data_IF_997194761673
#
_entry.id   IF_997194761673
#
_cell.length_a   1.000
_cell.length_b   1.000
_cell.length_c   1.000
_cell.angle_alpha   90.00
_cell.angle_beta   90.00
_cell.angle_gamma   90.00
#
_symmetry.space_group_name_H-M   'P 1'
#
loop_
_entity.id
_entity.type
_entity.pdbx_description
1 polymer ?
#
# COMPACT_ATOMS: atom_id res chain seq x y z
N UNK A 1 -14.27 -24.71 -12.47
CA UNK A 1 -12.87 -24.83 -13.09
C UNK A 1 -11.70 -24.82 -12.28
N UNK A 2 -10.84 -25.35 -12.69
CA UNK A 2 -9.31 -25.21 -12.03
C UNK A 2 -9.00 -23.95 -12.06
N UNK A 3 -8.53 -23.22 -11.10
CA UNK A 3 -7.75 -21.94 -11.12
C UNK A 3 -6.10 -22.19 -10.55
N UNK A 4 -5.15 -21.79 -10.96
CA UNK A 4 -3.83 -21.77 -10.28
C UNK A 4 -3.82 -19.79 -10.23
N UNK A 5 -3.20 -19.44 -9.19
CA UNK A 5 -3.00 -18.16 -8.60
C UNK A 5 -1.21 -18.69 -7.95
N UNK A 6 -0.81 -17.29 -8.91
CA UNK A 6 0.72 -17.37 -8.58
C UNK A 6 0.99 -16.01 -7.72
N UNK A 7 1.17 -16.55 -6.47
CA UNK A 7 1.40 -15.59 -5.06
C UNK A 7 0.39 -15.49 -3.89
N UNK A 8 0.45 -14.96 -3.11
CA UNK A 8 -0.40 -15.73 -1.81
C UNK A 8 -0.13 -14.44 -1.13
N UNK A 9 0.30 -13.03 -1.82
CA UNK A 9 0.09 -11.66 -0.92
C UNK A 9 -1.83 -11.57 -0.87
N UNK A 10 -2.16 -10.20 -0.50
CA UNK A 10 -3.32 -9.79 -0.14
C UNK A 10 -4.00 -10.05 -1.23
N UNK A 11 -3.66 -9.75 -2.93
CA UNK A 11 -4.74 -9.77 -3.98
C UNK A 11 -4.67 -11.11 -4.09
N UNK A 12 -3.68 -12.29 -4.04
CA UNK A 12 -3.37 -13.65 -4.08
C UNK A 12 -4.48 -14.21 -3.41
N UNK A 13 -4.31 -13.96 -2.27
CA UNK A 13 -5.46 -14.63 -1.05
C UNK A 13 -6.71 -14.56 -1.30
N UNK A 14 -7.35 -13.24 -1.62
CA UNK A 14 -8.52 -12.33 -1.72
C UNK A 14 -9.25 -12.72 -3.12
N UNK A 15 -8.39 -12.95 -3.80
CA UNK A 15 -9.02 -13.88 -5.41
C UNK A 15 -8.91 -15.14 -5.01
N UNK A 16 -8.15 -15.75 -4.20
CA UNK A 16 -8.68 -16.85 -3.93
C UNK A 16 -10.06 -17.16 -3.09
N UNK A 17 -9.97 -16.83 -2.25
CA UNK A 17 -11.14 -16.72 -1.12
C UNK A 17 -12.70 -16.25 -2.38
N UNK A 18 -12.51 -15.72 -3.42
CA UNK A 18 -13.76 -14.89 -3.70
C UNK A 18 -14.02 -16.05 -4.84
N UNK A 19 -13.04 -16.49 -5.42
CA UNK A 19 -13.19 -17.57 -6.72
C UNK A 19 -13.63 -19.16 -5.75
N UNK A 20 -13.41 -19.26 -4.82
CA UNK A 20 -13.57 -20.23 -4.08
C UNK A 20 -14.62 -20.36 -3.79
N UNK A 21 -15.14 -19.44 -2.90
CA UNK A 21 -16.96 -18.90 -2.79
C UNK A 21 -17.30 -18.99 -3.57
N UNK A 22 -17.15 -18.95 -5.29
CA UNK A 22 -18.19 -18.87 -6.53
C UNK A 22 -18.02 -20.05 -6.85
N UNK A 23 -17.53 -21.27 -6.48
CA UNK A 23 -17.40 -22.60 -6.63
C UNK A 23 -16.24 -23.02 -7.74
N UNK A 24 -15.31 -22.65 -7.81
CA UNK A 24 -13.75 -23.00 -8.50
C UNK A 24 -12.73 -23.71 -7.63
N UNK A 25 -12.23 -24.56 -8.39
CA UNK A 25 -11.23 -25.03 -7.78
C UNK A 25 -10.21 -24.65 -7.49
N UNK A 26 -9.30 -23.88 -6.86
CA UNK A 26 -8.53 -23.07 -6.48
C UNK A 26 -7.25 -23.77 -5.66
N UNK A 27 -5.83 -23.40 -6.12
CA UNK A 27 -4.57 -23.50 -5.75
C UNK A 27 -4.25 -22.25 -6.56
N UNK A 28 -2.98 -22.09 -4.81
CA UNK A 28 -2.35 -21.18 -4.94
C UNK A 28 -1.03 -21.17 -4.93
N UNK A 29 0.04 -20.88 -5.33
CA UNK A 29 1.34 -21.12 -4.86
C UNK A 29 2.25 -20.15 -4.83
N UNK A 30 3.29 -20.10 -4.08
CA UNK A 30 3.65 -19.19 -3.23
C UNK A 30 5.71 -19.74 -2.94
N UNK A 31 6.24 -18.55 -2.94
CA UNK A 31 7.59 -19.64 -2.87
C UNK A 31 8.10 -19.29 -1.33
N UNK A 32 7.39 -18.44 -0.75
CA UNK A 32 7.37 -18.18 1.04
C UNK A 32 6.80 -18.97 1.35
N UNK A 33 6.68 -19.59 3.11
CA UNK A 33 6.71 -20.04 3.86
C UNK A 33 4.81 -19.91 4.27
N UNK A 34 5.02 -18.92 4.28
CA UNK A 34 3.05 -18.96 4.77
C UNK A 34 2.52 -17.53 3.80
N UNK A 35 1.35 -17.58 3.61
CA UNK A 35 0.82 -15.92 2.83
C UNK A 35 1.25 -14.72 3.37
N UNK A 36 1.34 -13.71 3.02
CA UNK A 36 1.76 -12.49 2.90
C UNK A 36 2.87 -12.08 3.72
N UNK A 37 3.71 -12.99 2.96
CA UNK A 37 5.66 -12.68 3.58
C UNK A 37 6.01 -11.72 3.11
N UNK A 38 5.63 -11.03 2.03
CA UNK A 38 6.49 -9.79 1.31
C UNK A 38 6.20 -8.56 1.73
N UNK A 39 5.39 -7.56 0.48
CA UNK A 39 4.69 -6.56 0.56
C UNK A 39 3.76 -6.53 1.86
N UNK A 40 2.85 -7.66 1.36
CA UNK A 40 1.87 -7.56 2.11
C UNK A 40 1.68 -7.70 4.01
N UNK A 41 3.35 -7.94 4.21
CA UNK A 41 3.81 -8.53 5.84
C UNK A 41 3.92 -7.01 6.32
N UNK A 42 4.79 -5.88 5.45
CA UNK A 42 4.55 -4.83 6.52
C UNK A 42 4.67 -3.48 5.44
N UNK A 43 3.25 -3.01 5.72
CA UNK A 43 3.05 -2.27 4.86
C UNK A 43 2.61 -1.24 6.11
N UNK A 44 2.21 -0.09 5.26
CA UNK A 44 1.49 0.80 6.45
C UNK A 44 -0.34 1.03 7.14
N UNK A 45 -0.75 0.04 6.77
CA UNK A 45 -1.36 -0.51 7.23
C UNK A 45 -2.92 0.32 7.08
N UNK A 46 -2.73 0.81 5.44
CA UNK A 46 -4.37 2.03 5.32
C UNK A 46 -4.71 1.57 4.54
N UNK A 47 -6.36 1.93 4.81
CA UNK A 47 -7.33 1.63 4.03
C UNK A 47 -7.95 2.86 3.45
N UNK A 48 -7.26 3.99 2.53
CA UNK A 48 -7.08 4.87 2.44
C UNK A 48 -8.00 5.34 1.63
N UNK A 49 -9.02 5.05 0.47
CA UNK A 49 -9.33 5.35 -0.57
C UNK A 49 -10.09 7.25 -0.86
N UNK A 50 -10.04 7.75 0.32
CA UNK A 50 -9.87 9.20 -0.11
C UNK A 50 -8.51 9.66 0.07
N UNK A 51 -7.61 9.11 0.43
CA UNK A 51 -5.92 9.43 0.34
C UNK A 51 -5.44 8.95 -1.01
N UNK A 52 -6.57 8.17 -1.82
CA UNK A 52 -5.70 7.15 -3.05
C UNK A 52 -5.69 8.98 -4.06
N UNK A 53 -4.09 8.79 -4.74
CA UNK A 53 -3.72 9.65 -5.63
C UNK A 53 -2.59 9.25 -6.02
N UNK A 54 -2.33 9.21 -7.89
CA UNK A 54 -1.41 8.89 -8.40
C UNK A 54 0.08 9.44 -8.15
N UNK A 55 1.19 9.20 -7.83
CA UNK A 55 2.43 9.62 -7.28
C UNK A 55 2.91 10.63 -8.94
N UNK A 56 2.54 10.42 -10.20
CA UNK A 56 2.67 11.17 -11.25
C UNK A 56 1.69 12.36 -11.10
N UNK A 57 1.99 13.06 -10.82
CA UNK A 57 1.27 14.50 -10.38
C UNK A 57 2.52 15.68 -10.66
N UNK A 58 1.45 17.02 -11.13
CA UNK A 58 2.11 18.08 -11.40
C UNK A 58 2.91 18.27 -10.82
N UNK A 59 3.99 18.97 -11.08
CA UNK A 59 4.95 19.92 -10.40
C UNK A 59 5.90 18.54 -9.63
N UNK A 60 5.48 17.08 -9.52
CA UNK A 60 6.42 16.14 -8.62
C UNK A 60 7.55 16.15 -8.97
N UNK A 61 8.12 15.92 -10.83
CA UNK A 61 9.48 16.06 -11.05
C UNK A 61 10.17 17.07 -10.64
N UNK A 62 9.87 17.98 -10.07
CA UNK A 62 10.65 19.55 -9.44
C UNK A 62 10.59 18.90 -8.12
N UNK A 63 9.41 18.45 -7.44
CA UNK A 63 9.76 17.85 -5.70
C UNK A 63 10.33 17.07 -5.64
N UNK A 64 10.65 15.90 -6.62
CA UNK A 64 11.55 14.75 -6.36
C UNK A 64 12.81 15.31 -6.10
N UNK A 65 13.01 16.16 -6.91
CA UNK A 65 14.75 16.77 -7.33
C UNK A 65 15.37 17.48 -5.77
N UNK A 66 13.83 18.46 -5.15
CA UNK A 66 13.55 18.87 -4.12
C UNK A 66 13.76 17.69 -2.62
N UNK A 67 13.21 17.04 -3.13
CA UNK A 67 13.21 15.84 -2.08
C UNK A 67 14.40 14.80 -1.77
N UNK A 68 14.99 14.70 -2.90
CA UNK A 68 16.31 14.09 -2.96
C UNK A 68 17.74 14.70 -2.06
N UNK A 69 17.59 15.75 -1.91
CA UNK A 69 18.71 16.75 -1.32
C UNK A 69 18.09 17.38 0.13
N UNK A 70 16.86 16.60 0.44
CA UNK A 70 16.62 16.87 2.04
C UNK A 70 17.43 15.45 3.14
N UNK A 71 17.91 16.04 4.35
CA UNK A 71 18.39 15.23 5.06
C UNK A 71 17.31 13.55 5.44
N UNK A 72 16.03 13.94 5.72
CA UNK A 72 15.05 13.14 5.95
C UNK A 72 14.32 12.96 4.24
N UNK A 73 15.02 12.53 2.96
CA UNK A 73 14.23 12.46 2.16
C UNK A 73 12.82 11.05 1.84
N UNK A 74 11.70 11.72 1.72
CA UNK A 74 10.97 11.18 1.12
C UNK A 74 11.27 10.31 -0.05
N UNK A 75 12.18 10.22 -0.70
CA UNK A 75 12.59 9.84 -1.97
C UNK A 75 14.03 9.65 -2.14
N UNK A 76 14.47 8.31 -2.75
CA UNK A 76 15.93 7.91 -3.19
C UNK A 76 15.27 7.38 -4.36
N UNK A 77 16.63 7.82 -5.63
CA UNK A 77 16.78 7.50 -6.46
C UNK A 77 18.05 6.67 -6.57
N UNK A 78 18.83 5.77 -6.80
CA UNK A 78 19.83 5.14 -7.56
C UNK A 78 20.27 5.06 -8.68
N UNK A 79 21.04 5.49 -9.20
CA UNK A 79 21.54 5.96 -10.49
C UNK A 79 21.96 4.11 -10.94
N UNK A 80 21.00 3.35 -11.66
CA UNK A 80 21.35 2.51 -11.97
C UNK A 80 21.33 2.61 -13.79
N UNK A 81 21.97 1.08 -14.49
CA UNK A 81 21.81 0.76 -15.72
C UNK A 81 20.73 -0.17 -15.97
N UNK A 82 19.94 0.05 -15.61
CA UNK A 82 18.63 -0.38 -15.66
C UNK A 82 17.12 0.23 -16.85
N UNK A 83 17.45 -0.59 -18.26
CA UNK A 83 16.38 0.18 -18.91
C UNK A 83 14.70 0.04 -18.56
N UNK A 84 14.52 -0.74 -17.71
CA UNK A 84 13.31 -0.69 -17.03
C UNK A 84 12.65 0.06 -16.52
N UNK A 85 13.64 0.61 -15.61
CA UNK A 85 13.84 1.62 -14.55
C UNK A 85 13.30 2.99 -15.46
N UNK A 86 14.58 2.93 -16.30
CA UNK A 86 14.37 4.73 -17.49
C UNK A 86 13.46 4.70 -17.92
N UNK A 87 12.62 3.34 -18.58
CA UNK A 87 10.68 3.18 -19.34
C UNK A 87 10.04 3.18 -18.48
N UNK A 88 9.96 2.87 -17.44
CA UNK A 88 9.19 3.54 -15.96
C UNK A 88 9.14 4.84 -15.42
N UNK A 89 10.01 5.06 -15.89
CA UNK A 89 10.74 6.52 -15.15
C UNK A 89 9.83 8.04 -16.56
N UNK A 90 10.22 7.64 -17.75
CA UNK A 90 9.84 8.06 -18.82
C UNK A 90 8.09 8.06 -18.72
N UNK A 91 7.24 7.28 -18.40
CA UNK A 91 5.76 6.75 -18.65
C UNK A 91 5.49 7.68 -17.00
N UNK A 92 6.49 7.67 -16.37
CA UNK A 92 5.62 8.54 -14.89
C UNK A 92 5.62 9.89 -15.04
N UNK A 93 6.74 10.07 -15.80
CA UNK A 93 6.79 11.81 -16.30
C UNK A 93 6.18 12.33 -17.60
N UNK A 94 5.00 11.28 -18.35
CA UNK A 94 4.53 11.35 -19.50
C UNK A 94 3.11 11.73 -18.20
N UNK A 95 3.24 11.03 -17.31
CA UNK A 95 1.85 11.36 -16.68
C UNK A 95 2.06 12.50 -15.75
N UNK A 96 2.91 13.31 -15.57
CA UNK A 96 2.79 14.37 -14.18
C UNK A 96 2.23 15.63 -14.96
N UNK A 97 1.02 15.42 -15.81
CA UNK A 97 0.21 16.48 -16.16
C UNK A 97 -0.93 16.92 -15.60
N UNK A 98 -1.92 17.80 -15.69
CA UNK A 98 -3.20 18.24 -14.89
C UNK A 98 -4.26 17.43 -15.12
N UNK A 99 -4.39 17.39 -16.57
CA UNK A 99 -5.05 16.08 -17.74
C UNK A 99 -5.15 15.13 -16.92
N UNK A 100 -3.72 14.20 -17.06
CA UNK A 100 -3.46 12.92 -16.80
C UNK A 100 -3.69 12.66 -15.06
N UNK A 101 -3.21 13.44 -14.36
CA UNK A 101 -3.30 13.30 -13.22
C UNK A 101 -5.06 13.48 -12.73
N UNK A 102 -5.73 14.27 -13.01
CA UNK A 102 -7.16 14.12 -12.45
C UNK A 102 -7.78 12.96 -13.09
N UNK A 103 -7.82 12.61 -14.65
CA UNK A 103 -8.03 11.20 -14.90
C UNK A 103 -7.62 10.03 -13.93
N UNK A 104 -5.95 9.84 -14.05
CA UNK A 104 -5.95 8.81 -13.30
C UNK A 104 -6.04 8.72 -11.58
N UNK A 105 -6.54 9.85 -10.62
CA UNK A 105 -7.18 9.93 -9.64
C UNK A 105 -8.21 9.66 -9.67
N UNK A 106 -9.42 10.36 -10.48
CA UNK A 106 -10.38 9.80 -10.38
C UNK A 106 -11.13 8.36 -10.37
N UNK A 107 -9.88 7.48 -11.63
CA UNK A 107 -10.21 6.19 -11.55
C UNK A 107 -9.58 5.35 -10.24
N UNK A 108 -8.55 6.04 -9.17
CA UNK A 108 -7.69 5.10 -8.57
C UNK A 108 -8.83 5.75 -7.24
N UNK A 109 -9.57 6.60 -7.31
CA UNK A 109 -10.46 6.60 -6.17
C UNK A 109 -11.76 5.52 -6.37
N UNK A 110 -12.05 5.84 -7.70
CA UNK A 110 -13.69 4.99 -7.78
C UNK A 110 -13.40 3.51 -7.64
N UNK A 111 -11.86 2.93 -7.78
CA UNK A 111 -11.51 1.64 -7.30
C UNK A 111 -11.28 1.77 -6.11
N UNK A 112 -10.66 2.30 -5.47
CA UNK A 112 -10.24 2.43 -4.00
C UNK A 112 -11.77 2.45 -2.95
N UNK A 113 -12.92 3.42 -3.27
CA UNK A 113 -14.18 3.32 -2.55
C UNK A 113 -14.92 2.01 -3.19
N UNK A 114 -14.69 1.43 -4.19
CA UNK A 114 -15.58 -0.17 -4.13
C UNK A 114 -14.82 -0.95 -3.28
N UNK A 115 -13.18 -0.87 -2.99
CA UNK A 115 -12.47 -2.03 -2.51
C UNK A 115 -12.59 -1.77 -1.17
N UNK A 116 -13.40 -0.55 -0.42
CA UNK A 116 -13.04 -0.31 0.64
C UNK A 116 -14.39 -1.13 0.92
N UNK A 117 -15.56 -0.81 0.45
CA UNK A 117 -16.91 -1.58 0.71
C UNK A 117 -17.53 -2.62 0.24
N UNK A 118 -16.41 -3.72 -0.53
CA UNK A 118 -16.08 -5.15 -0.60
C UNK A 118 -15.66 -5.66 1.04
N UNK A 119 -14.49 -4.62 1.37
CA UNK A 119 -13.87 -5.22 3.03
C UNK A 119 -14.91 -5.09 3.82
N UNK A 120 -15.47 -4.24 3.95
CA UNK A 120 -16.86 -3.93 5.12
C UNK A 120 -17.60 -4.91 4.68
N UNK A 121 -18.30 -5.62 3.52
CA UNK A 121 -19.01 -6.80 3.01
C UNK A 121 -18.35 -8.05 3.63
N UNK A 122 -17.15 -8.21 3.47
CA UNK A 122 -16.41 -9.14 3.58
C UNK A 122 -16.22 -8.95 5.28
N UNK A 123 -15.91 -8.51 5.83
CA UNK A 123 -15.82 -8.10 7.29
C UNK A 123 -17.20 -8.60 8.32
N UNK A 124 -18.60 -7.80 7.20
CA UNK A 124 -19.40 -8.08 8.14
C UNK A 124 -19.80 -9.68 7.49
N UNK A 125 -20.02 -10.11 6.75
CA UNK A 125 -20.20 -11.68 6.44
C UNK A 125 -19.47 -12.64 7.34
N UNK A 126 -18.08 -12.26 7.23
CA UNK A 126 -17.26 -13.42 8.00
C UNK A 126 -16.49 -13.13 9.27
N UNK A 127 -16.61 -11.66 9.90
CA UNK A 127 -16.38 -11.46 10.98
C UNK A 127 -14.27 -11.76 11.23
N UNK A 128 -14.18 -11.42 10.24
CA UNK A 128 -12.29 -11.51 9.92
C UNK A 128 -12.14 -10.13 11.23
N UNK A 129 -10.94 -10.18 11.60
CA UNK A 129 -10.44 -9.31 12.57
C UNK A 129 -8.93 -9.07 11.77
N UNK A 130 -8.42 -8.15 12.06
CA UNK A 130 -7.25 -7.83 11.73
C UNK A 130 -6.70 -6.57 12.08
N UNK A 131 -6.92 -5.67 13.09
CA UNK A 131 -6.63 -5.16 13.95
C UNK A 131 -7.25 -3.65 13.31
N UNK A 132 -8.47 -3.79 13.09
CA UNK A 132 -9.11 -2.88 12.29
C UNK A 132 -9.69 -2.05 13.27
N UNK A 133 -9.31 -0.76 12.34
CA UNK A 133 -9.96 0.56 13.05
C UNK A 133 -10.61 1.63 11.84
N UNK A 134 -11.58 2.33 12.50
CA UNK A 134 -12.58 2.96 11.48
C UNK A 134 -12.24 4.57 11.81
N UNK A 135 -11.14 5.03 12.31
CA UNK A 135 -11.27 6.85 12.76
C UNK A 135 -10.94 7.65 11.38
N UNK A 136 -10.42 7.23 10.43
CA UNK A 136 -10.28 7.59 9.49
C UNK A 136 -8.70 7.96 9.32
N UNK A 137 -8.34 8.96 8.29
CA UNK A 137 -7.24 9.49 7.67
C UNK A 137 -6.72 10.63 8.20
N UNK A 138 -6.00 10.88 8.72
CA UNK A 138 -5.39 12.90 9.28
C UNK A 138 -4.13 13.10 8.17
N UNK A 139 -4.15 14.08 8.14
CA UNK A 139 -3.09 14.38 6.48
C UNK A 139 -2.59 15.66 7.75
N UNK A 140 -1.62 15.64 8.13
CA UNK A 140 -1.09 17.09 8.87
C UNK A 140 0.01 18.08 7.94
N UNK A 141 -0.32 18.83 7.77
CA UNK A 141 0.37 20.19 6.99
C UNK A 141 0.72 20.89 8.16
N UNK A 142 2.28 21.03 7.83
CA UNK A 142 3.44 22.35 8.35
C UNK A 142 3.59 23.42 7.96
N UNK A 143 3.16 23.97 6.67
CA UNK A 143 2.98 25.07 6.06
C UNK A 143 1.67 25.48 5.46
N UNK A 144 0.89 26.70 5.88
CA UNK A 144 0.10 26.96 4.57
C UNK A 144 -0.20 27.25 3.09
N UNK A 145 1.12 26.98 2.46
CA UNK A 145 1.23 26.46 1.43
C UNK A 145 1.11 25.05 1.37
N UNK A 146 1.21 24.15 1.80
CA UNK A 146 0.76 22.98 1.82
C UNK A 146 -0.70 22.03 1.93
N UNK A 147 -1.21 23.10 3.17
CA UNK A 147 -2.42 23.35 3.39
C UNK A 147 -3.33 23.64 2.04
N UNK A 148 -2.82 25.00 1.31
CA UNK A 148 -3.32 25.53 0.82
C UNK A 148 -3.55 24.65 -1.14
N UNK A 149 -2.50 23.72 -0.81
CA UNK A 149 -1.86 22.70 -1.77
C UNK A 149 -3.20 21.36 -2.40
N UNK A 150 -3.78 21.78 -1.34
CA UNK A 150 -4.82 20.47 -1.26
C UNK A 150 -6.28 20.71 -2.01
N UNK A 151 -6.25 21.47 -2.37
CA UNK A 151 -7.57 22.23 -2.98
C UNK A 151 -8.16 21.82 -4.16
N UNK A 152 -6.94 21.47 -4.83
CA UNK A 152 -7.81 20.60 -6.06
C UNK A 152 -7.19 19.06 -5.64
N UNK A 153 -7.23 18.46 -4.70
CA UNK A 153 -7.34 17.22 -4.31
C UNK A 153 -9.20 17.59 -3.63
N UNK A 154 -9.13 18.12 -2.99
CA UNK A 154 -10.58 18.14 -2.37
C UNK A 154 -11.83 18.55 -3.27
N UNK A 155 -11.37 19.30 -4.61
CA UNK A 155 -12.19 19.11 -5.59
C UNK A 155 -12.59 17.42 -6.18
N UNK A 156 -11.84 16.80 -6.38
CA UNK A 156 -11.85 15.68 -6.43
C UNK A 156 -12.58 14.50 -5.82
N UNK A 157 -12.37 14.66 -4.64
CA UNK A 157 -12.98 14.28 -3.82
C UNK A 157 -14.64 14.55 -3.91
N UNK A 158 -14.97 15.87 -3.72
CA UNK A 158 -16.09 16.27 -3.93
C UNK A 158 -16.92 15.75 -4.99
N UNK A 159 -16.39 15.99 -6.08
CA UNK A 159 -16.61 14.73 -7.57
C UNK A 159 -17.31 13.82 -7.16
N UNK A 160 -16.56 13.11 -6.24
CA UNK A 160 -16.53 11.99 -6.12
C UNK A 160 -17.66 11.68 -4.24
N UNK A 161 -18.17 12.49 -4.54
CA UNK A 161 -18.85 12.21 -3.08
C UNK A 161 -18.34 11.89 -1.50
N UNK A 162 -16.65 11.62 -2.47
CA UNK A 162 -15.96 11.21 -0.75
C UNK A 162 -15.56 12.55 0.45
N UNK A 163 -16.62 12.06 1.51
CA UNK A 163 -16.52 13.41 3.16
C UNK A 163 -15.30 13.40 3.07
N UNK A 164 -14.95 14.83 3.51
CA UNK A 164 -13.72 15.58 3.41
C UNK A 164 -13.80 16.13 5.23
N UNK A 165 -12.63 16.78 6.04
CA UNK A 165 -13.09 18.10 6.60
C UNK A 165 -11.54 18.46 6.84
N UNK A 166 -12.02 19.77 6.46
CA UNK A 166 -10.57 20.71 6.71
C UNK A 166 -10.34 21.41 8.30
N UNK A 167 -9.70 20.86 9.17
CA UNK A 167 -9.59 21.15 10.65
C UNK A 167 -8.14 21.94 10.87
N UNK A 168 -9.31 22.89 11.75
CA UNK A 168 -7.73 23.85 12.49
C UNK A 168 -6.79 22.98 13.91
N UNK A 169 -6.39 23.63 14.49
CA UNK A 169 -5.69 23.14 15.20
C UNK A 169 -6.30 22.23 16.66
N UNK A 170 -7.60 23.03 17.34
CA UNK A 170 -8.47 22.50 17.96
C UNK A 170 -9.10 21.49 17.13
N UNK A 171 -9.30 21.47 16.09
CA UNK A 171 -10.50 20.38 15.32
C UNK A 171 -9.45 18.99 15.19
N UNK A 172 -8.09 18.76 14.84
CA UNK A 172 -7.47 18.03 14.88
C UNK A 172 -7.04 17.31 15.67
N UNK A 173 -6.83 18.25 17.09
CA UNK A 173 -6.90 18.03 18.58
C UNK A 173 -7.95 17.33 18.97
N UNK A 174 -8.47 17.82 18.66
CA UNK A 174 -10.41 16.79 18.88
C UNK A 174 -9.88 15.23 18.55
N UNK A 175 -9.73 15.50 17.45
CA UNK A 175 -9.64 13.98 16.42
C UNK A 175 -8.52 12.87 16.99
N UNK A 176 -7.55 13.53 16.99
CA UNK A 176 -6.11 12.66 18.44
C UNK A 176 -5.15 13.84 18.92
N UNK A 177 -6.01 13.48 19.89
CA UNK A 177 -5.63 14.19 21.33
C UNK A 177 -3.94 14.00 21.64
N UNK A 178 -3.16 12.99 21.85
CA UNK A 178 -2.14 12.36 21.30
C UNK A 178 -1.07 14.21 20.96
N UNK A 179 -2.02 14.45 19.31
CA UNK A 179 -1.33 15.31 18.94
C UNK A 179 -1.10 16.60 19.90
N UNK A 180 -1.57 17.08 20.94
CA UNK A 180 -1.44 17.91 21.62
C UNK A 180 -0.36 18.67 22.21
N UNK A 181 0.39 17.62 22.07
CA UNK A 181 2.03 18.09 22.99
C UNK A 181 2.33 18.54 21.67
N UNK A 182 2.24 18.23 20.61
CA UNK A 182 3.14 19.11 19.44
C UNK A 182 2.40 19.91 18.19
N UNK A 183 0.96 19.92 18.53
CA UNK A 183 0.07 20.85 17.41
C UNK A 183 0.75 21.80 17.37
N UNK A 184 1.71 22.83 17.56
CA UNK A 184 2.56 23.99 17.32
C UNK A 184 3.18 23.85 15.94
N UNK A 185 3.87 22.57 15.65
CA UNK A 185 4.36 22.09 14.66
C UNK A 185 3.64 22.47 13.68
N UNK A 186 1.93 22.70 13.42
CA UNK A 186 0.95 22.24 12.27
C UNK A 186 0.18 23.54 12.00
N UNK A 187 -0.23 24.19 10.99
CA UNK A 187 -1.46 24.48 10.47
C UNK A 187 -2.35 24.39 10.63
N UNK A 188 -3.15 23.05 9.83
CA UNK A 188 -4.31 22.41 10.17
C UNK A 188 -3.97 21.22 9.24
N UNK A 189 -5.00 20.53 9.31
CA UNK A 189 -5.29 19.21 8.90
C UNK A 189 -6.02 19.02 7.61
N UNK A 190 -6.32 17.91 7.36
CA UNK A 190 -7.08 17.41 6.17
C UNK A 190 -7.85 16.00 6.43
N UNK A 191 -9.10 15.40 7.37
CA UNK A 191 -9.36 14.32 7.59
C UNK A 191 -9.93 13.90 6.52
N UNK A 192 -10.02 12.77 6.23
CA UNK A 192 -11.09 11.61 5.56
C UNK A 192 -11.89 11.01 6.33
N UNK A 193 -12.66 11.07 6.94
CA UNK A 193 -13.72 10.43 8.04
C UNK A 193 -13.70 8.81 7.85
N UNK A 194 -14.04 8.33 6.74
CA UNK A 194 -14.67 6.62 6.02
C UNK A 194 -12.88 6.13 5.68
N UNK A 195 -11.87 6.89 5.77
CA UNK A 195 -10.99 6.25 5.56
C UNK A 195 -10.75 5.05 7.27
N UNK A 196 -9.95 3.87 6.79
CA UNK A 196 -9.89 2.83 7.73
C UNK A 196 -8.81 2.69 7.98
N UNK A 197 -8.03 1.91 8.68
CA UNK A 197 -6.65 1.32 9.45
C UNK A 197 -6.89 -0.30 9.48
N UNK A 198 -5.64 -0.77 9.26
CA UNK A 198 -5.87 -2.82 8.99
C UNK A 198 -4.63 -3.30 9.22
N UNK A 199 -4.28 -4.38 9.63
CA UNK A 199 -3.15 -4.84 9.70
C UNK A 199 -2.98 -5.93 8.48
N UNK A 200 -2.57 -5.61 7.35
CA UNK A 200 -2.62 -6.14 5.90
C UNK A 200 -2.21 -7.90 5.88
N UNK A 201 -1.25 -8.23 6.89
CA UNK A 201 -0.86 -9.35 7.33
C UNK A 201 -1.62 -10.26 7.75
N UNK A 202 -2.40 -9.84 9.09
CA UNK A 202 -2.93 -9.97 9.85
C UNK A 202 -4.52 -10.77 9.25
N UNK A 203 -5.14 -9.82 8.24
CA UNK A 203 -6.15 -9.74 7.07
C UNK A 203 -5.70 -10.97 6.09
N UNK A 204 -4.55 -10.81 5.48
CA UNK A 204 -4.44 -11.84 4.72
C UNK A 204 -4.67 -13.25 5.35
N UNK A 205 -3.39 -13.82 6.73
CA UNK A 205 -3.71 -14.47 6.77
C UNK A 205 -4.83 -15.44 7.35
N UNK A 206 -5.48 -14.72 8.04
CA UNK A 206 -7.15 -15.06 8.71
C UNK A 206 -7.96 -14.93 7.30
N UNK A 207 -7.99 -14.61 6.66
CA UNK A 207 -8.49 -14.47 4.29
C UNK A 207 -8.23 -15.61 4.28
N UNK A 208 -6.95 -16.19 4.13
CA UNK A 208 -6.26 -17.11 4.10
C UNK A 208 -6.61 -18.92 3.88
N UNK A 209 -6.81 -18.52 5.46
CA UNK A 209 -7.64 -19.96 6.56
C UNK A 209 -8.87 -19.81 6.23
N UNK A 210 -9.46 -18.94 5.75
CA UNK A 210 -10.87 -18.89 5.53
C UNK A 210 -11.09 -19.68 4.22
N UNK A 211 -10.20 -19.20 3.38
CA UNK A 211 -10.01 -19.39 1.75
C UNK A 211 -9.59 -21.40 2.20
N UNK A 212 -8.85 -22.14 3.24
CA UNK A 212 -8.37 -23.19 2.69
C UNK A 212 -9.76 -24.14 3.25
N UNK A 213 -10.52 -23.41 4.31
CA UNK A 213 -12.33 -23.74 4.74
C UNK A 213 -13.42 -24.02 3.48
N UNK A 214 -12.61 -23.57 2.55
CA UNK A 214 -13.66 -23.34 1.29
C UNK A 214 -12.82 -24.55 0.52
N UNK A 215 -11.84 -24.87 0.67
CA UNK A 215 -10.62 -25.89 -0.28
C UNK A 215 -10.33 -25.00 -1.29
N UNK A 216 -9.68 -24.20 -0.70
CA UNK A 216 -8.61 -23.45 -1.46
C UNK A 216 -7.09 -23.91 -0.91
N UNK A 217 -6.40 -24.87 -2.05
CA UNK A 217 -4.96 -25.93 -1.70
C UNK A 217 -3.83 -24.45 -2.08
N UNK A 218 -3.31 -24.13 -0.70
CA UNK A 218 -1.84 -23.14 -0.83
C UNK A 218 -0.76 -23.83 -0.69
N UNK A 219 0.04 -24.23 -1.58
CA UNK A 219 1.28 -24.68 -1.93
C UNK A 219 2.79 -23.47 -1.94
N UNK A 220 3.05 -23.66 -0.64
CA UNK A 220 4.01 -23.08 -0.23
C UNK A 220 5.69 -23.38 -0.32
N UNK A 221 6.62 -22.84 -0.35
CA UNK A 221 8.08 -22.83 -0.82
C UNK A 221 8.17 -23.21 -2.26
N UNK A 222 7.16 -23.04 -3.26
CA UNK A 222 7.41 -23.32 -4.41
C UNK A 222 7.95 -22.46 -5.44
N UNK A 223 8.83 -22.18 -5.61
CA UNK A 223 9.48 -21.33 -6.84
C UNK A 223 8.59 -21.52 -8.42
N UNK A 224 8.29 -20.27 -8.98
CA UNK A 224 7.73 -20.31 -10.09
C UNK A 224 9.05 -19.86 -10.86
N UNK A 225 8.99 -20.89 -12.13
CA UNK A 225 9.99 -20.18 -12.66
C UNK A 225 10.14 -20.06 -14.32
N UNK A 226 8.82 -20.42 -14.67
CA UNK A 226 8.15 -19.46 -15.89
C UNK A 226 6.69 -19.57 -16.26
N UNK A 227 6.08 -18.92 -17.10
CA UNK A 227 5.17 -19.69 -17.95
C UNK A 227 5.41 -20.21 -19.38
N UNK A 228 4.52 -21.30 -19.83
CA UNK A 228 4.60 -22.13 -20.77
C UNK A 228 3.46 -21.67 -22.22
N UNK A 229 3.80 -20.79 -23.10
CA UNK A 229 2.61 -20.56 -24.01
C UNK A 229 2.90 -21.44 -25.32
N UNK A 230 1.13 -22.13 -25.36
CA UNK A 230 1.29 -22.57 -26.92
C UNK A 230 1.34 -21.89 -27.72
N UNK A 231 1.60 -20.35 -27.79
CA UNK A 231 1.45 -19.26 -28.92
C UNK A 231 0.21 -18.80 -28.86
N UNK A 232 -1.18 -19.48 -28.20
CA UNK A 232 -2.35 -18.66 -27.99
C UNK A 232 -2.45 -18.36 -26.74
N UNK A 233 -2.08 -19.61 -25.60
CA UNK A 233 -2.28 -19.36 -24.40
C UNK A 233 -1.39 -19.63 -23.46
N UNK A 234 -1.58 -19.75 -22.35
CA UNK A 234 -0.63 -20.16 -21.05
C UNK A 234 -1.60 -21.28 -20.75
N UNK A 235 -0.33 -22.35 -21.33
CA UNK A 235 -0.45 -24.25 -21.11
C UNK A 235 -0.10 -24.70 -19.87
N UNK A 236 1.03 -23.73 -19.34
CA UNK A 236 1.31 -24.42 -18.05
C UNK A 236 2.55 -23.67 -17.15
N UNK A 237 2.66 -23.82 -16.05
CA UNK A 237 3.61 -22.93 -15.24
C UNK A 237 4.51 -23.54 -14.91
N UNK A 238 5.67 -23.63 -14.93
CA UNK A 238 7.48 -24.18 -14.57
C UNK A 238 7.33 -23.69 -13.14
N UNK A 239 7.06 -24.68 -12.30
CA UNK A 239 8.36 -25.01 -11.04
C UNK A 239 9.16 -25.57 -10.45
N UNK A 240 9.88 -25.23 -9.31
CA UNK A 240 11.08 -26.03 -9.06
C UNK A 240 10.39 -27.36 -8.46
N UNK A 241 9.13 -27.59 -7.98
CA UNK A 241 8.31 -28.90 -7.83
C UNK A 241 7.51 -29.67 -8.90
N UNK A 242 8.06 -29.21 -10.10
CA UNK A 242 7.54 -29.50 -11.57
C UNK A 242 6.32 -28.51 -12.18
N UNK A 243 5.64 -29.14 -12.96
CA UNK A 243 4.79 -28.43 -13.87
C UNK A 243 3.05 -28.70 -13.66
N UNK A 244 2.39 -27.18 -13.16
CA UNK A 244 1.53 -26.98 -12.63
C UNK A 244 0.01 -26.79 -14.14
N UNK A 245 -0.51 -27.46 -14.20
CA UNK A 245 -1.73 -27.12 -15.28
C UNK A 245 -3.14 -27.10 -15.08
N UNK A 246 -3.60 -25.65 -15.01
CA UNK A 246 -5.19 -25.47 -14.78
C UNK A 246 -6.27 -25.17 -16.20
N UNK A 247 -6.93 -24.66 -15.67
CA UNK A 247 -8.12 -23.90 -17.12
C UNK A 247 -7.76 -22.49 -16.92
N UNK A 248 -7.21 -21.66 -15.69
CA UNK A 248 -6.51 -20.66 -15.88
C UNK A 248 -5.75 -20.00 -14.71
N UNK A 249 -4.82 -19.00 -15.22
CA UNK A 249 -3.88 -18.89 -14.42
C UNK A 249 -4.17 -17.51 -14.09
N UNK A 250 -4.15 -17.13 -12.62
CA UNK A 250 -3.80 -15.14 -11.86
C UNK A 250 -2.44 -15.52 -11.77
N UNK A 251 -2.59 -14.22 -11.93
CA UNK A 251 -1.16 -13.97 -11.77
C UNK A 251 -1.06 -12.47 -10.67
N UNK A 252 -0.34 -12.80 -9.81
CA UNK A 252 -0.60 -11.96 -8.08
C UNK A 252 0.92 -11.62 -7.57
N UNK A 253 2.19 -11.50 -8.36
CA UNK A 253 3.61 -11.71 -8.01
C UNK A 253 3.85 -9.97 -7.69
N UNK A 254 2.76 -9.09 -7.52
CA UNK A 254 3.51 -7.82 -7.62
C UNK A 254 4.25 -7.21 -7.97
N UNK A 255 5.48 -7.06 -7.79
CA UNK A 255 6.68 -6.23 -8.54
C UNK A 255 7.29 -7.10 -9.18
N UNK A 256 7.26 -8.62 -9.06
CA UNK A 256 8.14 -9.74 -9.33
C UNK A 256 7.19 -10.25 -10.91
N UNK A 257 6.02 -9.64 -11.32
CA UNK A 257 4.73 -10.23 -12.43
C UNK A 257 5.51 -9.84 -13.77
N UNK A 258 6.67 -8.59 -13.62
CA UNK A 258 6.99 -8.27 -15.05
C UNK A 258 8.22 -9.06 -15.74
N UNK A 259 8.98 -9.82 -14.67
CA UNK A 259 9.65 -10.86 -14.76
C UNK A 259 9.38 -12.11 -15.07
N UNK A 260 8.34 -12.44 -15.28
CA UNK A 260 7.84 -14.02 -15.53
C UNK A 260 6.81 -13.70 -16.60
N UNK A 261 6.34 -12.07 -17.07
CA UNK A 261 5.37 -11.95 -18.17
C UNK A 261 6.11 -11.50 -19.57
N UNK A 262 7.54 -11.11 -19.30
CA UNK A 262 8.59 -10.38 -20.20
C UNK A 262 9.02 -11.81 -21.21
N UNK A 263 9.32 -13.17 -20.95
CA UNK A 263 9.75 -14.29 -21.31
C UNK A 263 8.73 -14.72 -22.66
N UNK A 264 7.27 -14.26 -22.17
CA UNK A 264 5.45 -14.55 -22.97
C UNK A 264 5.84 -13.43 -23.74
N UNK A 265 6.21 -12.35 -24.13
CA UNK A 265 5.97 -11.22 -24.74
C UNK A 265 5.15 -9.96 -24.34
N UNK A 266 4.91 -10.36 -23.31
CA UNK A 266 3.98 -9.45 -22.32
C UNK A 266 4.55 -8.33 -21.49
N UNK A 267 4.91 -6.87 -21.63
CA UNK A 267 4.83 -5.93 -20.87
C UNK A 267 3.67 -5.11 -20.05
N UNK A 268 3.80 -4.97 -18.92
CA UNK A 268 3.54 -4.50 -17.90
C UNK A 268 3.96 -3.47 -17.55
N UNK A 269 3.98 -1.65 -17.14
CA UNK A 269 4.53 -0.96 -16.51
C UNK A 269 4.52 -0.81 -15.06
N UNK A 270 4.57 -1.58 -14.84
CA UNK A 270 5.27 -2.39 -13.12
C UNK A 270 6.76 -2.25 -12.78
N UNK A 271 7.19 -1.48 -11.75
CA UNK A 271 8.69 -1.40 -11.48
C UNK A 271 9.04 -0.98 -10.16
N UNK A 272 9.36 -1.69 -9.32
CA UNK A 272 9.52 -2.37 -8.19
C UNK A 272 10.02 -0.92 -7.33
N UNK A 273 9.42 -0.50 -6.41
CA UNK A 273 9.24 0.57 -5.32
C UNK A 273 9.75 -0.32 -3.94
N UNK A 274 10.70 0.13 -2.93
CA UNK A 274 11.17 -0.07 -1.83
C UNK A 274 10.75 1.01 -0.66
N UNK A 275 9.89 0.46 -0.12
CA UNK A 275 9.55 0.95 1.15
C UNK A 275 10.21 0.85 2.11
N UNK A 276 10.03 1.52 3.13
CA UNK A 276 10.58 1.33 4.84
C UNK A 276 9.42 0.87 5.66
N UNK A 277 9.16 0.22 6.62
CA UNK A 277 8.59 0.06 8.01
C UNK A 277 8.97 0.05 9.15
N UNK A 278 8.55 0.93 10.33
CA UNK A 278 9.22 0.29 11.54
C UNK A 278 7.99 -0.08 12.73
N UNK A 279 8.25 -1.05 13.46
CA UNK A 279 7.07 -1.27 14.71
C UNK A 279 7.50 -0.76 16.20
N UNK A 280 6.86 0.09 16.68
CA UNK A 280 7.07 0.61 17.79
C UNK A 280 6.12 0.10 18.83
N UNK A 281 5.82 -0.59 20.26
CA UNK A 281 5.04 -1.21 21.15
C UNK A 281 4.58 0.30 21.62
N UNK A 282 3.30 -0.01 21.82
CA UNK A 282 2.82 1.79 22.41
C UNK A 282 3.17 1.20 23.80
N UNK A 283 3.22 2.07 24.79
CA UNK A 283 3.63 2.09 25.85
C UNK A 283 2.80 2.97 26.89
N UNK A 284 2.07 3.93 26.23
CA UNK A 284 0.99 4.55 26.56
C UNK A 284 0.32 5.13 25.91
N UNK A 285 -1.35 4.25 25.96
CA UNK A 285 -2.33 4.29 24.75
C UNK A 285 -2.19 5.82 24.48
N UNK A 286 -2.83 6.84 25.64
CA UNK A 286 -3.24 8.59 25.67
C UNK A 286 -2.25 9.11 25.16
N UNK A 287 -0.84 8.94 24.66
CA UNK A 287 0.05 9.28 23.65
C UNK A 287 0.11 8.65 22.20
N UNK A 288 -0.49 7.65 22.14
CA UNK A 288 -0.58 6.96 20.98
C UNK A 288 -1.52 7.65 19.71
N UNK A 289 -1.38 7.09 18.67
CA UNK A 289 -2.66 7.38 17.33
C UNK A 289 -3.44 7.01 17.77
N UNK A 290 -4.43 7.59 17.13
CA UNK A 290 -5.83 7.14 17.14
C UNK A 290 -6.61 6.56 16.01
N UNK A 291 -5.74 6.85 14.74
CA UNK A 291 -5.88 6.63 13.70
C UNK A 291 -4.53 6.35 13.29
N UNK A 292 -4.54 6.54 11.57
CA UNK A 292 -3.69 6.91 10.48
C UNK A 292 -3.30 8.28 10.21
N UNK A 293 -2.10 8.71 10.57
CA UNK A 293 -1.48 10.24 10.77
C UNK A 293 -0.64 9.54 9.43
N UNK A 294 -0.97 11.18 8.25
CA UNK A 294 -0.17 10.91 7.20
C UNK A 294 0.92 12.12 7.58
N UNK A 295 2.37 12.60 7.86
CA UNK A 295 3.09 13.91 7.94
C UNK A 295 3.19 14.05 6.47
N UNK A 296 2.97 14.75 5.81
CA UNK A 296 2.61 15.32 4.22
C UNK A 296 4.26 15.93 4.11
N UNK A 297 5.14 16.18 4.87
CA UNK A 297 6.81 17.06 4.74
C UNK A 297 7.16 15.58 4.53
N UNK A 298 6.89 14.60 5.29
CA UNK A 298 7.86 13.50 5.16
C UNK A 298 7.65 12.56 4.46
N UNK A 299 6.20 12.65 3.78
CA UNK A 299 5.68 11.36 3.55
C UNK A 299 5.74 10.24 4.13
N UNK A 300 5.55 10.14 5.17
CA UNK A 300 5.49 8.64 6.24
C UNK A 300 4.08 8.60 7.01
N UNK A 301 3.57 7.93 6.94
CA UNK A 301 2.05 7.29 8.05
C UNK A 301 2.45 6.50 9.31
N UNK A 302 1.60 7.13 10.45
CA UNK A 302 2.12 6.49 11.67
C UNK A 302 0.58 6.39 11.67
N UNK A 303 0.81 4.60 11.89
CA UNK A 303 -0.73 3.80 12.03
C UNK A 303 -0.73 3.00 13.44
N UNK A 304 -2.00 3.38 14.06
CA UNK A 304 -2.32 2.51 15.38
C UNK A 304 -3.13 0.88 14.98
N UNK A 305 -2.28 -0.31 15.24
CA UNK A 305 -2.27 -1.47 15.23
C UNK A 305 -2.21 -2.33 16.19
N UNK A 306 -3.79 -2.33 17.00
CA UNK A 306 -4.11 -2.83 17.87
C UNK A 306 -2.52 -2.03 19.20
N UNK A 307 -2.20 -3.19 19.71
CA UNK A 307 -1.29 -2.60 20.63
C UNK A 307 -0.01 -1.75 20.55
N UNK A 308 0.26 -1.58 19.24
CA UNK A 308 1.81 -1.26 18.40
C UNK A 308 1.13 -0.33 17.55
N UNK A 309 2.50 0.98 17.16
CA UNK A 309 2.49 1.97 16.32
C UNK A 309 3.29 1.09 15.02
N UNK A 310 2.88 1.34 13.50
CA UNK A 310 3.31 1.04 12.36
C UNK A 310 3.58 2.21 11.90
N UNK A 311 5.17 2.85 11.53
CA UNK A 311 5.09 3.72 10.82
C UNK A 311 5.92 3.26 9.26
N UNK A 312 5.56 4.01 8.29
CA UNK A 312 5.51 3.35 6.70
C UNK A 312 5.88 4.41 6.26
N UNK A 313 7.05 4.35 5.36
CA UNK A 313 7.33 6.07 4.28
C UNK A 313 8.44 5.71 3.60
N UNK A 314 9.27 6.31 3.42
CA UNK A 314 10.36 6.70 2.54
C UNK A 314 9.84 5.98 1.17
N UNK A 315 10.44 6.07 -0.25
CA UNK A 315 10.20 5.46 -1.62
C UNK A 315 12.19 5.30 -1.58
N UNK A 316 12.12 4.48 -1.91
CA UNK A 316 13.34 3.91 -3.31
C UNK A 316 13.43 3.17 -4.05
N UNK A 317 14.15 3.42 -5.55
CA UNK A 317 14.04 3.36 -6.45
C UNK A 317 15.54 2.59 -6.41
N UNK A 318 15.56 1.04 -6.40
CA UNK A 318 17.00 0.51 -6.46
C UNK A 318 16.80 -0.71 -7.13
N UNK A 319 15.93 -0.61 -7.83
CA UNK A 319 15.16 -2.17 -8.76
C UNK A 319 15.21 -3.30 -7.30
N UNK A 320 15.22 -4.60 -7.09
CA UNK A 320 15.18 -5.71 -6.54
C UNK A 320 15.93 -6.04 -5.18
N UNK A 321 17.26 -5.13 -5.02
CA UNK A 321 17.75 -5.12 -4.36
C UNK A 321 16.66 -4.69 -2.96
N UNK A 322 16.91 -5.91 -1.90
CA UNK A 322 16.02 -5.90 -0.37
C UNK A 322 16.59 -5.15 0.69
N UNK A 323 18.13 -4.78 0.49
CA UNK A 323 19.12 -4.29 1.48
C UNK A 323 18.15 -3.51 2.32
N UNK A 324 18.05 -3.49 3.66
CA UNK A 324 17.52 -2.29 3.93
C UNK A 324 18.85 -1.29 4.65
N UNK A 325 18.71 -0.34 4.33
CA UNK A 325 19.20 1.06 4.69
C UNK A 325 18.79 1.39 6.16
N UNK A 326 20.14 1.86 7.54
CA UNK A 326 19.82 2.18 8.43
C UNK A 326 19.58 3.84 8.55
N UNK A 327 20.19 4.56 6.98
CA UNK A 327 19.56 6.29 7.62
C UNK A 327 18.07 5.99 6.76
N UNK A 328 17.25 5.07 6.07
CA UNK A 328 15.96 5.16 5.50
C UNK A 328 14.88 4.53 7.31
N UNK A 329 15.58 3.77 8.17
CA UNK A 329 14.79 3.46 9.30
C UNK A 329 15.06 5.00 10.55
N UNK A 330 16.38 5.51 9.95
CA UNK A 330 16.37 6.62 10.78
C UNK A 330 15.41 7.88 10.79
N UNK A 331 14.91 7.66 9.48
CA UNK A 331 13.81 9.03 9.19
C UNK A 331 12.45 8.47 9.56
N UNK A 332 12.11 7.22 9.46
CA UNK A 332 11.10 6.91 10.48
C UNK A 332 11.08 6.76 11.84
N UNK A 333 12.27 6.61 12.56
CA UNK A 333 12.45 7.24 13.85
C UNK A 333 12.03 8.54 14.52
N UNK A 334 12.45 9.41 13.67
CA UNK A 334 12.59 10.59 13.48
C UNK A 334 11.11 11.37 13.64
N UNK A 335 10.26 11.09 12.77
CA UNK A 335 9.04 10.87 12.21
C UNK A 335 7.92 10.70 13.71
N UNK A 336 8.14 9.44 13.51
CA UNK A 336 6.90 8.83 15.32
C UNK A 336 8.10 9.48 16.19
N UNK A 337 9.17 9.59 16.72
CA UNK A 337 9.48 10.45 17.86
C UNK A 337 8.58 12.24 17.63
N UNK A 338 8.89 12.77 16.78
CA UNK A 338 8.37 13.78 16.52
C UNK A 338 6.91 14.21 16.83
N UNK A 339 6.26 13.27 16.17
CA UNK A 339 4.68 13.62 16.13
C UNK A 339 4.10 12.89 17.88
N UNK A 340 4.73 11.49 18.05
CA UNK A 340 4.11 10.83 19.16
C UNK A 340 5.43 10.71 20.39
N UNK A 341 5.64 11.56 20.94
CA UNK A 341 7.07 11.58 21.87
C UNK A 341 7.37 10.78 22.73
N UNK A 342 5.89 10.52 23.56
CA UNK A 342 5.44 9.60 24.65
C UNK A 342 4.74 8.06 23.98
N UNK A 343 4.74 8.29 22.75
CA UNK A 343 3.45 6.99 22.47
C UNK A 343 3.74 5.54 22.18
N UNK A 344 5.96 5.52 22.35
CA UNK A 344 6.54 4.32 22.57
C UNK A 344 7.31 4.24 22.22
N UNK A 345 8.24 3.25 22.17
CA UNK A 345 9.73 3.46 22.54
C UNK A 345 10.42 2.32 21.47
#
# INVERSE_FOLDING_TARGET
MKILILGSGVIGTTAAYYLAKAGHSVTVVDRQSASALETSYANAGEVSPGYSAPWAGPGVPLKAIKWMLMHHSPLVIWPMLDPAMWRWGASMLRNCTEKRYAINKSRMVRLAEYSRDCMRELRADTGIEYDQRTQGTLQLFRTQKQLDGTAKDIEILRQFGVPYELLDRPGYVKVEPALDLVKEKFVGALRLPRDETGDCFKFTQNLAKMAEKLGVQFRFGVNIEGLVSDGTRISRVRTDAGQLVADHYLLALGSYSPLLLRPVGIHIPVYPVKGYSITVPITDARYAPESTIMDETHKVAVTRLGDRIRVGGTAELAGYNLNLREARRKTLDHVVTDLFPRGGD
#
